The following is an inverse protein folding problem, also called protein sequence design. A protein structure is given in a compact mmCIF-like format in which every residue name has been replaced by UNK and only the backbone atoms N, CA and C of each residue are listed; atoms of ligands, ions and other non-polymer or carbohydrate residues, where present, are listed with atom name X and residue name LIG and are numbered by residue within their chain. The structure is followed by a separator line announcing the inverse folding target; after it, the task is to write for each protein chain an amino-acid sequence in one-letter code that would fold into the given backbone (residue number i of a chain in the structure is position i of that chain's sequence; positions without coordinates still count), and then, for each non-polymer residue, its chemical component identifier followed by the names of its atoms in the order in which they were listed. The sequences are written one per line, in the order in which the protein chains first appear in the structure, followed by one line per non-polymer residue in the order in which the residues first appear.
data_IF_929660549785
#
_entry.id   IF_929660549785
#
_cell.length_a   1.000
_cell.length_b   1.000
_cell.length_c   1.000
_cell.angle_alpha   90.00
_cell.angle_beta   90.00
_cell.angle_gamma   90.00
#
_symmetry.space_group_name_H-M   'P 1'
#
loop_
_entity.id
_entity.type
_entity.pdbx_description
1 polymer ?
#
# COMPACT_ATOMS: atom_id res chain seq x y z
N UNK A 1 -1.57 -12.85 -32.45
CA UNK A 1 -2.06 -12.73 -31.30
C UNK A 1 -1.12 -11.44 -30.73
N UNK A 2 0.14 -11.09 -31.21
CA UNK A 2 1.20 -10.10 -30.28
C UNK A 2 1.04 -8.99 -30.22
N UNK A 3 0.28 -8.54 -31.29
CA UNK A 3 -0.82 -7.31 -31.75
C UNK A 3 -1.59 -6.60 -30.55
N UNK A 4 -2.09 -7.87 -30.48
CA UNK A 4 -3.86 -7.83 -29.24
C UNK A 4 -2.99 -7.66 -27.70
N UNK A 5 -2.52 -8.82 -27.70
CA UNK A 5 -1.41 -8.92 -26.15
C UNK A 5 -1.00 -7.36 -26.32
N UNK A 6 -0.15 -7.07 -26.66
CA UNK A 6 0.69 -5.58 -26.72
C UNK A 6 -0.29 -4.40 -26.31
N UNK A 7 -1.88 -4.51 -27.19
CA UNK A 7 -2.27 -3.38 -26.89
C UNK A 7 -3.35 -3.76 -25.25
N UNK A 8 -3.41 -4.92 -25.15
CA UNK A 8 -4.20 -4.97 -24.09
C UNK A 8 -3.30 -4.85 -22.76
N UNK A 9 -2.00 -5.02 -22.37
CA UNK A 9 -0.69 -4.29 -21.55
C UNK A 9 -0.72 -3.08 -21.84
N UNK A 10 -0.71 -2.42 -22.62
CA UNK A 10 -0.81 -1.05 -23.06
C UNK A 10 -2.09 -0.37 -22.10
N UNK A 11 -3.35 -0.84 -21.85
CA UNK A 11 -4.57 -0.15 -22.04
C UNK A 11 -4.47 -0.73 -19.81
N UNK A 12 -3.78 -1.66 -19.54
CA UNK A 12 -3.98 -2.30 -17.85
C UNK A 12 -2.84 -1.22 -17.38
N UNK A 13 -3.69 -0.68 -16.66
CA UNK A 13 -3.21 0.31 -15.30
C UNK A 13 -3.50 -0.37 -13.72
N UNK A 14 -2.43 -0.16 -13.44
CA UNK A 14 -2.99 -0.06 -11.83
C UNK A 14 -4.29 1.14 -10.94
N UNK A 15 -4.91 0.87 -10.50
CA UNK A 15 -5.78 1.82 -10.16
C UNK A 15 -5.28 3.13 -9.80
N UNK A 16 -4.45 3.05 -8.93
CA UNK A 16 -3.92 4.32 -8.58
C UNK A 16 -2.98 5.32 -9.71
N UNK A 17 -2.44 4.45 -10.53
CA UNK A 17 -2.07 5.34 -11.58
C UNK A 17 -3.25 5.32 -12.57
N UNK A 18 -4.31 4.90 -12.64
CA UNK A 18 -5.31 5.41 -13.50
C UNK A 18 -6.34 6.52 -12.44
N UNK A 19 -5.89 6.53 -11.11
CA UNK A 19 -6.48 7.42 -10.72
C UNK A 19 -6.16 8.89 -10.33
N UNK A 20 -4.68 8.91 -10.37
CA UNK A 20 -3.56 10.10 -10.55
C UNK A 20 -3.69 10.80 -11.73
N UNK A 21 -3.96 10.15 -13.37
CA UNK A 21 -4.07 10.49 -14.10
C UNK A 21 -5.18 11.34 -15.11
N UNK A 22 -6.28 10.44 -14.60
CA UNK A 22 -7.42 10.98 -14.47
C UNK A 22 -8.44 11.60 -13.82
N UNK A 23 -8.49 11.37 -12.27
CA UNK A 23 -9.14 12.10 -11.44
C UNK A 23 -8.56 13.35 -10.67
N UNK A 24 -9.16 13.95 -10.34
CA UNK A 24 -9.24 15.67 -9.58
C UNK A 24 -9.92 14.75 -8.12
N UNK A 25 -9.34 14.34 -7.24
CA UNK A 25 -9.87 13.91 -5.97
C UNK A 25 -10.27 14.95 -5.42
N UNK A 26 -11.30 15.18 -4.75
CA UNK A 26 -12.05 15.95 -3.84
C UNK A 26 -12.04 15.06 -2.93
N UNK A 27 -11.10 15.99 -1.99
CA UNK A 27 -11.19 15.26 -0.06
C UNK A 27 -12.53 16.04 0.12
N UNK A 28 -13.37 15.38 0.78
CA UNK A 28 -14.91 15.65 1.42
C UNK A 28 -14.84 16.38 2.85
N UNK A 29 -13.76 15.24 3.41
CA UNK A 29 -14.01 15.20 4.96
C UNK A 29 -12.65 16.04 5.79
N UNK A 30 -12.85 17.06 6.64
CA UNK A 30 -11.85 17.00 7.74
C UNK A 30 -11.97 15.93 8.47
N UNK A 31 -11.28 14.94 8.18
CA UNK A 31 -11.09 14.17 8.97
C UNK A 31 -9.74 14.33 9.99
N UNK A 32 -10.06 13.94 11.04
CA UNK A 32 -8.52 13.49 11.50
C UNK A 32 -7.19 13.29 11.58
N UNK A 33 -6.06 14.48 11.35
CA UNK A 33 -5.05 13.87 9.95
C UNK A 33 -4.28 12.47 10.96
N UNK A 34 -3.94 11.52 10.16
CA UNK A 34 -3.07 10.41 10.44
C UNK A 34 -2.08 10.17 10.03
N UNK A 35 -0.98 9.59 10.52
CA UNK A 35 0.60 9.45 10.57
C UNK A 35 -0.21 7.74 9.81
N UNK A 36 0.79 7.55 8.40
CA UNK A 36 0.02 6.36 7.28
C UNK A 36 1.30 6.48 6.97
N UNK A 37 1.71 5.02 7.60
CA UNK A 37 3.20 4.74 6.46
C UNK A 37 2.69 3.71 5.39
N UNK A 38 3.90 3.92 4.14
CA UNK A 38 3.51 3.91 3.25
C UNK A 38 3.94 2.29 3.03
N UNK A 39 3.57 1.24 2.53
CA UNK A 39 4.42 0.57 1.93
C UNK A 39 4.32 0.30 0.65
N UNK A 40 5.45 0.50 -0.56
CA UNK A 40 5.07 0.09 -1.59
C UNK A 40 5.88 -1.50 -2.27
N UNK A 41 4.60 -1.97 -2.58
CA UNK A 41 4.94 -3.39 -2.94
C UNK A 41 6.08 -3.66 -4.18
N UNK A 42 6.68 -4.92 -4.06
CA UNK A 42 7.48 -5.13 -5.09
C UNK A 42 6.72 -5.18 -6.85
N UNK A 43 5.75 -5.79 -6.65
CA UNK A 43 5.46 -5.79 -7.70
C UNK A 43 5.09 -4.81 -8.22
N UNK A 44 4.50 -3.65 -7.48
CA UNK A 44 4.33 -2.29 -8.02
C UNK A 44 5.70 -1.46 -8.48
N UNK A 45 6.26 -1.65 -7.31
CA UNK A 45 7.45 -1.19 -7.88
C UNK A 45 8.50 -1.16 -8.87
N UNK A 46 8.92 -2.54 -8.84
CA UNK A 46 9.87 -3.29 -10.03
C UNK A 46 9.15 -3.73 -11.47
N UNK A 47 8.09 -4.54 -10.81
CA UNK A 47 6.84 -5.30 -11.85
C UNK A 47 6.45 -3.63 -13.10
N UNK A 48 5.45 -2.90 -12.39
CA UNK A 48 5.15 -2.16 -12.74
C UNK A 48 5.35 -0.81 -12.85
N UNK A 49 6.12 -0.48 -12.22
CA UNK A 49 6.84 0.98 -12.14
C UNK A 49 6.04 1.65 -11.36
N UNK A 50 4.79 1.45 -10.86
CA UNK A 50 4.04 2.30 -10.42
C UNK A 50 4.29 2.51 -8.74
N UNK A 51 5.13 3.62 -8.26
CA UNK A 51 5.41 3.79 -6.92
C UNK A 51 5.04 5.23 -6.68
N UNK A 52 5.42 6.23 -7.32
CA UNK A 52 4.68 7.78 -6.84
C UNK A 52 3.11 8.54 -6.97
N UNK A 53 2.46 7.61 -7.89
CA UNK A 53 1.41 7.35 -7.96
C UNK A 53 0.49 7.14 -6.54
N UNK A 54 0.74 6.29 -5.62
CA UNK A 54 -0.18 6.49 -4.94
C UNK A 54 0.11 7.08 -3.74
N UNK A 55 1.46 7.62 -3.15
CA UNK A 55 1.79 8.29 -1.99
C UNK A 55 1.50 10.10 -2.83
N UNK A 56 1.69 10.08 -4.14
CA UNK A 56 0.94 11.35 -4.79
C UNK A 56 -0.80 11.87 -3.98
N UNK A 57 -1.14 10.54 -4.56
CA UNK A 57 -2.80 10.32 -4.05
C UNK A 57 -3.03 10.68 -2.80
N UNK A 58 -2.43 9.76 -1.46
CA UNK A 58 -2.39 10.24 -0.10
C UNK A 58 -1.80 11.20 0.64
N UNK A 59 -1.33 11.84 -0.53
CA UNK A 59 -0.60 13.33 -0.14
C UNK A 59 -1.74 14.30 -0.26
N UNK A 60 -2.81 14.48 -1.30
CA UNK A 60 -3.87 15.00 -1.17
C UNK A 60 -4.92 14.83 0.00
N UNK A 61 -4.71 13.98 0.88
CA UNK A 61 -5.81 13.57 1.72
C UNK A 61 -5.63 14.36 3.08
N UNK A 62 -4.61 15.30 2.89
CA UNK A 62 -3.51 15.78 4.28
C UNK A 62 -3.44 15.01 5.53
N UNK A 63 -2.77 13.98 5.43
CA UNK A 63 -2.67 13.33 6.13
C UNK A 63 -0.97 13.27 5.92
N UNK A 64 -0.39 12.81 7.19
CA UNK A 64 1.26 12.93 7.02
C UNK A 64 1.62 11.55 6.54
N UNK A 65 2.25 11.69 5.34
CA UNK A 65 2.37 10.23 5.06
C UNK A 65 4.16 9.81 4.73
N UNK A 66 4.31 8.66 5.52
CA UNK A 66 5.93 8.50 5.76
C UNK A 66 6.31 6.97 4.50
N UNK A 67 7.09 7.58 4.37
CA UNK A 67 8.09 6.39 3.52
C UNK A 67 8.95 5.40 4.80
N UNK A 68 8.37 3.89 4.72
CA UNK A 68 9.54 2.96 5.49
C UNK A 68 10.81 3.11 5.22
N UNK A 69 11.74 2.76 5.99
CA UNK A 69 12.94 2.79 5.54
C UNK A 69 13.36 1.32 5.06
N UNK A 70 14.27 1.55 4.20
CA UNK A 70 14.93 0.28 3.44
C UNK A 70 13.23 -0.16 2.44
N UNK A 71 12.71 0.65 1.99
CA UNK A 71 11.43 0.40 1.25
C UNK A 71 11.20 -0.43 0.49
N UNK A 72 12.23 -0.81 -0.37
CA UNK A 72 13.05 -1.54 -1.46
C UNK A 72 12.70 -2.82 -1.22
N UNK A 73 13.16 -3.54 0.58
CA UNK A 73 13.47 -4.42 0.66
C UNK A 73 11.81 -5.23 0.93
N UNK A 74 11.67 -6.24 0.75
CA UNK A 74 10.48 -7.37 0.32
C UNK A 74 9.71 -7.55 1.66
N UNK A 75 8.39 -7.72 1.95
CA UNK A 75 7.62 -8.03 3.18
C UNK A 75 7.97 -9.36 3.32
N UNK A 76 8.00 -10.09 2.49
CA UNK A 76 8.53 -11.67 2.44
C UNK A 76 7.31 -12.45 2.12
N UNK A 77 6.43 -11.85 1.51
CA UNK A 77 5.25 -12.59 0.78
C UNK A 77 5.67 -13.56 -0.31
N UNK A 78 6.22 -12.50 -1.49
CA UNK A 78 6.68 -13.17 -2.45
C UNK A 78 5.72 -14.09 -3.44
N UNK A 79 4.16 -14.22 -3.30
CA UNK A 79 3.43 -14.99 -3.73
C UNK A 79 3.46 -16.32 -3.11
N UNK A 80 4.07 -17.58 -3.49
CA UNK A 80 4.11 -18.95 -2.68
C UNK A 80 5.59 -18.77 -2.19
N UNK A 81 6.35 -17.90 -1.90
CA UNK A 81 7.78 -18.08 -1.62
C UNK A 81 7.82 -18.37 0.34
N UNK A 82 6.74 -17.57 0.77
CA UNK A 82 6.52 -17.27 2.38
C UNK A 82 6.25 -18.54 3.22
N UNK A 83 5.64 -19.34 1.85
CA UNK A 83 5.40 -20.98 2.36
C UNK A 83 6.33 -22.12 2.35
N UNK A 84 6.73 -21.56 0.91
CA UNK A 84 8.19 -22.65 0.29
C UNK A 84 9.52 -22.43 1.46
N UNK A 85 10.08 -20.76 1.84
CA UNK A 85 11.20 -20.70 2.11
C UNK A 85 10.79 -19.64 3.47
N UNK A 86 9.74 -19.96 4.51
CA UNK A 86 9.06 -19.88 5.92
C UNK A 86 10.06 -18.95 7.09
N UNK A 87 11.40 -19.37 6.64
CA UNK A 87 12.52 -19.00 7.50
C UNK A 87 12.92 -17.73 7.38
N UNK A 88 13.22 -17.75 5.69
CA UNK A 88 13.66 -16.83 4.77
C UNK A 88 12.59 -15.07 5.08
N UNK A 89 11.51 -15.44 4.91
CA UNK A 89 10.06 -15.33 4.61
C UNK A 89 9.91 -14.36 6.36
N UNK A 90 9.79 -14.97 7.26
CA UNK A 90 10.22 -14.74 9.12
C UNK A 90 11.29 -13.15 8.92
N UNK A 91 12.16 -13.67 8.39
CA UNK A 91 13.34 -12.63 8.74
C UNK A 91 12.94 -11.65 7.88
N UNK A 92 12.70 -11.50 6.64
CA UNK A 92 12.11 -10.22 5.93
C UNK A 92 11.03 -9.59 6.69
N UNK A 93 10.13 -10.12 6.74
CA UNK A 93 8.69 -9.65 7.83
C UNK A 93 9.26 -9.05 9.15
N UNK A 94 9.97 -9.73 9.95
CA UNK A 94 10.43 -8.78 11.27
C UNK A 94 11.43 -8.00 11.39
N UNK A 95 12.08 -8.03 9.88
CA UNK A 95 13.14 -6.28 9.69
C UNK A 95 11.89 -5.10 9.47
N UNK A 96 11.14 -5.97 7.91
CA UNK A 96 9.74 -4.97 7.47
C UNK A 96 9.12 -4.64 8.86
N UNK A 97 8.47 -5.20 9.85
CA UNK A 97 7.58 -4.59 10.72
C UNK A 97 8.85 -3.45 11.51
N UNK A 98 9.93 -4.45 12.23
CA UNK A 98 10.91 -3.19 12.75
C UNK A 98 10.81 -1.56 12.32
N UNK A 99 11.20 -1.76 10.58
CA UNK A 99 11.48 -0.23 10.29
C UNK A 99 9.90 0.36 10.08
N UNK A 100 9.08 -0.17 10.06
CA UNK A 100 7.59 0.11 10.03
C UNK A 100 7.42 0.90 11.11
N UNK A 101 7.52 0.28 12.54
CA UNK A 101 7.19 0.56 13.74
C UNK A 101 8.17 1.76 14.36
N UNK A 102 9.54 1.71 13.59
CA UNK A 102 10.23 2.85 13.74
C UNK A 102 9.98 3.94 13.76
N UNK A 103 8.38 4.46 12.53
CA UNK A 103 7.63 5.74 12.08
C UNK A 103 6.76 5.58 13.50
N UNK A 104 6.36 4.97 14.06
CA UNK A 104 5.17 5.03 15.24
C UNK A 104 4.17 5.16 14.50
N UNK A 105 3.84 4.66 12.95
CA UNK A 105 2.22 4.97 12.46
C UNK A 105 1.30 4.76 12.73
N UNK A 106 0.00 5.19 12.64
CA UNK A 106 -1.39 4.40 13.27
C UNK A 106 -2.25 3.92 12.23
N UNK A 107 -1.32 3.96 10.78
CA UNK A 107 -2.44 3.19 9.99
C UNK A 107 -0.74 2.42 8.83
N UNK A 108 -0.87 1.89 8.60
CA UNK A 108 -0.05 1.39 7.50
C UNK A 108 -1.18 1.15 6.24
N UNK A 109 -0.08 1.76 4.71
CA UNK A 109 -0.87 1.74 3.04
C UNK A 109 -0.38 1.18 2.42
N UNK A 110 -0.82 0.21 1.92
CA UNK A 110 -0.25 -0.98 0.73
C UNK A 110 -1.36 -1.03 -0.77
N UNK A 111 -0.94 -1.31 -1.55
CA UNK A 111 -1.91 -1.56 -2.68
C UNK A 111 -1.68 -2.99 -3.00
N UNK A 112 -0.98 -4.08 -2.16
CA UNK A 112 -1.09 -5.60 -2.73
C UNK A 112 -2.07 -6.17 -1.22
N UNK A 113 -2.41 -7.06 -1.30
CA UNK A 113 -2.95 -8.40 -0.45
C UNK A 113 -1.88 -9.20 -0.08
N UNK A 114 -1.25 -9.25 -0.69
CA UNK A 114 -0.04 -10.01 -0.12
C UNK A 114 1.17 -9.67 0.76
N UNK A 115 0.93 -9.03 0.87
CA UNK A 115 2.02 -7.66 1.79
C UNK A 115 0.80 -7.08 2.73
N UNK A 116 -0.25 -7.13 2.26
CA UNK A 116 -1.38 -6.84 3.84
C UNK A 116 -1.54 -8.16 4.44
N UNK A 117 -1.81 -9.27 3.89
CA UNK A 117 -1.61 -10.53 4.56
C UNK A 117 -0.63 -10.69 5.19
N UNK A 118 0.85 -10.42 4.84
CA UNK A 118 2.06 -10.74 5.42
C UNK A 118 2.32 -9.88 6.55
N UNK A 119 2.50 -8.42 6.39
CA UNK A 119 2.60 -7.81 7.14
C UNK A 119 1.67 -7.85 8.38
N UNK A 120 0.75 -8.39 8.12
CA UNK A 120 -0.71 -8.13 9.31
C UNK A 120 -0.28 -9.25 10.52
N UNK A 121 0.80 -9.96 9.76
CA UNK A 121 1.62 -11.17 10.70
C UNK A 121 2.16 -10.53 11.55
N UNK A 122 2.60 -9.81 11.63
CA UNK A 122 3.85 -9.07 12.41
C UNK A 122 3.72 -7.89 12.80
N UNK A 123 2.65 -7.04 13.14
CA UNK A 123 2.15 -6.29 13.62
C UNK A 123 0.63 -5.68 13.87
N UNK A 124 0.25 -5.17 15.17
CA UNK A 124 -1.16 -4.72 15.44
C UNK A 124 -1.26 -3.60 14.90
N UNK A 125 -0.31 -2.61 14.20
CA UNK A 125 -0.71 -1.51 13.16
C UNK A 125 -2.03 -1.79 11.91
N UNK A 126 -2.91 -1.18 12.06
CA UNK A 126 -4.03 -1.64 11.03
C UNK A 126 -3.72 -1.11 9.52
N UNK A 127 -4.03 -2.23 8.85
CA UNK A 127 -3.10 -2.52 7.40
C UNK A 127 -4.38 -2.20 6.35
N UNK A 128 -4.07 -1.04 6.02
CA UNK A 128 -5.79 -0.69 4.59
C UNK A 128 -4.51 -0.64 2.81
N UNK A 129 -5.83 -1.09 2.34
CA UNK A 129 -5.19 -0.70 0.66
C UNK A 129 -5.19 0.28 0.72
N UNK A 130 -4.30 1.11 -0.03
CA UNK A 130 -4.35 2.34 -0.46
C UNK A 130 -6.13 2.92 -1.04
N UNK A 131 -6.57 2.12 -1.94
CA UNK A 131 -8.04 2.38 -2.40
C UNK A 131 -9.13 2.65 -1.50
N UNK A 132 -9.14 1.57 -0.53
CA UNK A 132 -10.15 1.97 1.07
C UNK A 132 -9.67 3.19 1.77
N UNK A 133 -8.17 3.52 1.91
CA UNK A 133 -8.11 4.85 2.71
C UNK A 133 -8.59 6.57 1.57
N UNK A 134 -8.31 6.50 0.15
CA UNK A 134 -8.93 7.16 -0.68
C UNK A 134 -10.27 7.14 -0.99
N UNK A 135 -11.30 6.04 -0.88
CA UNK A 135 -12.50 5.61 -0.83
C UNK A 135 -12.93 6.99 0.61
N UNK A 136 -12.40 6.19 1.80
CA UNK A 136 -12.85 6.72 3.10
C UNK A 136 -12.29 8.44 2.84
N UNK A 137 -11.27 9.21 2.66
CA UNK A 137 -10.96 10.38 2.97
C UNK A 137 -12.12 11.16 1.42
N UNK A 138 -12.34 10.56 0.76
CA UNK A 138 -13.14 10.89 -0.47
C UNK A 138 -14.89 10.85 -0.27
N UNK A 139 -15.24 10.44 0.61
CA UNK A 139 -16.61 10.49 1.37
C UNK A 139 -17.06 9.25 1.79
N UNK A 140 -16.16 7.97 0.80
CA UNK A 140 -16.51 6.61 1.71
C UNK A 140 -16.95 6.11 3.35
N UNK A 141 -17.38 5.06 3.36
CA UNK A 141 -17.27 4.71 4.47
C UNK A 141 -16.04 4.36 5.11
N UNK A 142 -16.05 4.66 6.28
CA UNK A 142 -15.02 4.50 7.69
C UNK A 142 -14.40 2.96 7.23
N UNK A 143 -13.34 2.41 7.13
CA UNK A 143 -12.88 0.87 7.63
C UNK A 143 -13.29 0.54 8.89
N UNK A 144 -13.48 -0.80 8.93
CA UNK A 144 -14.03 -1.54 9.96
C UNK A 144 -12.86 -1.44 11.45
N UNK A 145 -11.74 -1.95 10.12
CA UNK A 145 -10.36 -2.16 10.97
C UNK A 145 -9.89 -1.15 11.92
N UNK A 146 -10.28 0.22 11.76
CA UNK A 146 -10.00 1.77 11.91
C UNK A 146 -10.95 2.13 12.95
N UNK A 147 -12.04 1.03 13.31
CA UNK A 147 -12.69 1.45 14.37
C UNK A 147 -12.82 1.52 16.01
N UNK A 148 -11.44 1.55 16.27
CA UNK A 148 -11.23 1.71 17.71
C UNK A 148 -9.85 2.91 17.98
N UNK A 149 -9.66 3.45 16.64
CA UNK A 149 -8.06 4.36 16.72
C UNK A 149 -8.80 5.68 16.88
#
# INVERSE_FOLDING_TARGET
MKKKAKKISELTKDVSEYLSENLKLKIKKKVKKYKIAYHSACSMQHGQKVHKQPIELLLKTDNEIMEIPNGHICCGSAGTYNILQSEIAKKLLQEKVKNIESLSPQIISTGNIGCITQISNGTNIPILHTIELLDWFTGGPRPKILGRI
#
